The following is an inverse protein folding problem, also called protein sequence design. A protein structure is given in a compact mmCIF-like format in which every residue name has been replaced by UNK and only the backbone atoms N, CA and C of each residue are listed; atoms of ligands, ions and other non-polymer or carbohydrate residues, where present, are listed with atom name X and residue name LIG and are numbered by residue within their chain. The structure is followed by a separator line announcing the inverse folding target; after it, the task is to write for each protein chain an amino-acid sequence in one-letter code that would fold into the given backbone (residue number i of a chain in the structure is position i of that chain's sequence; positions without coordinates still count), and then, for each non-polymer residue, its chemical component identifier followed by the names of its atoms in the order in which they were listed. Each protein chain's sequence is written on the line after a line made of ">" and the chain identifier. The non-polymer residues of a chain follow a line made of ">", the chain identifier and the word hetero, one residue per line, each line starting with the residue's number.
data_IF_109278978889
#
_entry.id   IF_109278978889
#
_cell.length_a   1.000
_cell.length_b   1.000
_cell.length_c   1.000
_cell.angle_alpha   90.00
_cell.angle_beta   90.00
_cell.angle_gamma   90.00
#
_symmetry.space_group_name_H-M   'P 1'
#
loop_
_entity.id
_entity.type
_entity.pdbx_description
1 polymer ?
#
# COMPACT_ATOMS: atom_id res chain seq x y z
N UNK A 1 -15.24 -1.76 -14.10
CA UNK A 1 -14.14 -1.16 -13.52
C UNK A 1 -14.62 -1.20 -12.32
N UNK A 2 -14.11 -2.16 -10.93
CA UNK A 2 -14.06 -2.40 -9.58
C UNK A 2 -13.38 -0.86 -8.91
N UNK A 3 -14.17 -0.63 -7.80
CA UNK A 3 -13.99 0.44 -6.85
C UNK A 3 -13.02 -0.31 -5.96
N UNK A 4 -11.62 -0.50 -6.21
CA UNK A 4 -10.63 -1.09 -5.15
C UNK A 4 -10.83 -0.07 -3.82
N UNK A 5 -10.26 0.85 -3.92
CA UNK A 5 -10.90 1.45 -2.90
C UNK A 5 -12.31 1.20 -1.43
N UNK A 6 -13.33 1.23 -2.59
CA UNK A 6 -14.35 0.93 -1.49
C UNK A 6 -14.45 -0.44 -1.37
N UNK A 7 -13.36 -1.59 -2.17
CA UNK A 7 -13.59 -3.10 -1.15
C UNK A 7 -12.71 -2.84 -0.10
N UNK A 8 -11.53 -2.11 -0.26
CA UNK A 8 -10.92 -1.96 0.73
C UNK A 8 -11.66 -1.56 2.20
N UNK A 9 -11.94 -0.24 1.84
CA UNK A 9 -13.22 0.46 3.05
C UNK A 9 -13.80 -0.70 3.63
N UNK A 10 -14.77 -1.43 3.01
CA UNK A 10 -15.56 -2.68 3.29
C UNK A 10 -14.81 -3.58 4.12
N UNK A 11 -13.37 -3.65 3.72
CA UNK A 11 -12.65 -5.14 4.14
C UNK A 11 -12.35 -4.57 5.87
N UNK A 12 -12.16 -3.07 6.05
CA UNK A 12 -12.14 -2.52 7.50
C UNK A 12 -13.04 -2.64 8.43
N UNK A 13 -14.31 -2.22 7.32
CA UNK A 13 -15.59 -2.40 8.47
C UNK A 13 -15.74 -4.06 8.53
N UNK A 14 -15.96 -4.74 7.96
CA UNK A 14 -15.98 -6.22 8.32
C UNK A 14 -14.74 -6.24 9.23
N UNK A 15 -13.42 -6.37 9.00
CA UNK A 15 -12.28 -6.61 10.31
C UNK A 15 -13.40 -6.08 11.90
N UNK A 16 -13.47 -4.68 11.51
CA UNK A 16 -14.15 -4.32 13.18
C UNK A 16 -15.31 -4.98 13.29
N UNK A 17 -16.34 -5.55 12.55
CA UNK A 17 -17.52 -5.90 13.18
C UNK A 17 -17.59 -7.27 13.39
N UNK A 18 -16.37 -7.93 12.94
CA UNK A 18 -16.02 -9.78 13.25
C UNK A 18 -15.07 -10.09 14.40
N UNK A 19 -14.24 -8.49 14.86
CA UNK A 19 -12.90 -8.46 15.69
C UNK A 19 -11.84 -9.45 15.31
N UNK A 20 -11.83 -9.32 13.58
CA UNK A 20 -10.91 -10.09 13.00
C UNK A 20 -9.51 -9.51 13.28
N UNK A 21 -8.69 -10.39 14.02
CA UNK A 21 -7.12 -10.59 14.40
C UNK A 21 -5.96 -10.09 13.21
N UNK A 22 -5.63 -8.91 13.10
CA UNK A 22 -4.72 -8.36 12.08
C UNK A 22 -3.34 -8.33 13.21
N UNK A 23 -1.84 -8.83 13.33
CA UNK A 23 -1.30 -9.34 14.02
C UNK A 23 0.43 -8.81 13.67
N UNK A 24 -0.29 -9.03 11.67
CA UNK A 24 1.27 -8.41 11.12
C UNK A 24 0.77 -7.90 9.58
N UNK A 25 1.88 -7.97 8.79
CA UNK A 25 1.60 -8.14 7.09
C UNK A 25 0.67 -9.48 6.34
N UNK A 26 1.31 -10.38 6.94
CA UNK A 26 0.85 -11.49 6.27
C UNK A 26 -0.49 -11.76 6.56
N UNK A 27 -1.34 -11.71 7.62
CA UNK A 27 -2.29 -11.69 8.60
C UNK A 27 -3.04 -10.67 8.07
N UNK A 28 -2.26 -9.67 7.26
CA UNK A 28 -3.44 -8.08 6.61
C UNK A 28 -3.48 -8.84 5.13
N UNK A 29 -2.54 -9.21 4.63
CA UNK A 29 -2.57 -9.55 3.55
C UNK A 29 -3.70 -10.39 3.00
N UNK A 30 -3.71 -12.14 3.79
CA UNK A 30 -4.09 -13.57 3.62
C UNK A 30 -5.94 -12.79 3.95
N UNK A 31 -6.02 -12.07 5.33
CA UNK A 31 -7.36 -11.55 5.26
C UNK A 31 -8.26 -10.74 4.50
N UNK A 32 -7.20 -9.90 4.19
CA UNK A 32 -7.94 -9.11 2.88
C UNK A 32 -8.12 -9.83 1.21
N UNK A 33 -7.42 -10.72 1.49
CA UNK A 33 -7.21 -11.64 0.21
C UNK A 33 -8.33 -12.34 -0.11
N UNK A 34 -8.57 -13.02 1.46
CA UNK A 34 -10.41 -14.00 1.32
C UNK A 34 -11.44 -13.39 1.46
N UNK A 35 -11.09 -12.08 2.02
CA UNK A 35 -12.12 -11.16 2.01
C UNK A 35 -12.47 -10.93 0.77
N UNK A 36 -11.65 -10.89 -0.11
CA UNK A 36 -11.89 -10.39 -2.03
C UNK A 36 -11.89 -11.39 -2.57
N UNK A 37 -11.52 -12.71 -2.81
CA UNK A 37 -12.24 -13.92 -3.10
C UNK A 37 -13.62 -13.75 -2.72
N UNK A 38 -14.56 -13.46 -1.58
CA UNK A 38 -15.48 -14.04 -1.44
C UNK A 38 -16.16 -12.91 -1.66
N UNK A 39 -15.97 -11.41 -1.99
CA UNK A 39 -16.67 -10.22 -2.91
C UNK A 39 -16.82 -10.44 -4.43
N UNK A 40 -15.72 -10.90 -4.63
CA UNK A 40 -15.22 -11.31 -6.32
C UNK A 40 -15.19 -12.32 -6.92
N UNK A 41 -16.24 -13.19 -7.02
CA UNK A 41 -16.48 -14.50 -7.59
C UNK A 41 -16.21 -14.48 -8.87
N UNK A 42 -15.90 -13.30 -9.93
CA UNK A 42 -15.63 -13.46 -11.39
C UNK A 42 -14.44 -13.20 -11.59
N UNK A 43 -13.50 -12.76 -10.59
CA UNK A 43 -11.89 -12.37 -10.31
C UNK A 43 -11.07 -13.37 -9.69
N UNK A 44 -10.03 -13.82 -10.47
CA UNK A 44 -9.16 -14.59 -9.89
C UNK A 44 -8.12 -13.26 -8.75
N UNK A 45 -8.20 -13.79 -7.82
CA UNK A 45 -7.17 -12.85 -6.28
C UNK A 45 -5.90 -13.78 -6.06
N UNK A 46 -5.18 -13.61 -6.46
CA UNK A 46 -3.73 -14.24 -5.96
C UNK A 46 -2.58 -13.67 -4.75
N UNK A 47 -1.92 -13.92 -4.25
CA UNK A 47 -1.00 -13.67 -3.54
C UNK A 47 0.59 -13.78 -4.24
N UNK A 48 1.25 -12.68 -3.83
CA UNK A 48 2.66 -12.94 -3.98
C UNK A 48 2.96 -12.90 -5.35
N UNK A 49 2.10 -12.14 -6.48
CA UNK A 49 2.49 -12.22 -7.64
C UNK A 49 3.61 -12.08 -8.40
N UNK A 50 4.05 -12.67 -9.57
CA UNK A 50 4.93 -11.69 -10.20
C UNK A 50 4.54 -10.92 -11.61
N UNK A 51 5.23 -9.82 -10.96
CA UNK A 51 5.12 -8.88 -12.32
C UNK A 51 5.03 -9.29 -13.44
N UNK A 52 5.82 -10.52 -14.06
CA UNK A 52 6.19 -11.19 -15.25
C UNK A 52 4.86 -11.98 -15.49
N UNK A 53 4.08 -12.18 -15.18
CA UNK A 53 2.75 -12.69 -15.40
C UNK A 53 1.87 -11.63 -16.07
N UNK A 54 2.12 -10.48 -16.03
CA UNK A 54 1.12 -9.62 -16.56
C UNK A 54 1.86 -9.01 -17.58
N UNK A 55 2.78 -8.96 -17.64
CA UNK A 55 3.58 -8.12 -18.87
C UNK A 55 5.05 -8.46 -18.94
N UNK A 56 5.78 -8.67 -20.28
CA UNK A 56 6.82 -8.64 -20.23
C UNK A 56 8.01 -7.55 -19.87
N UNK A 57 7.40 -6.39 -19.64
CA UNK A 57 8.24 -5.30 -19.63
C UNK A 57 8.09 -5.54 -17.62
N UNK A 58 8.59 -6.01 -17.05
CA UNK A 58 9.00 -6.36 -15.62
C UNK A 58 10.04 -5.42 -15.17
N UNK A 59 10.71 -4.46 -15.24
CA UNK A 59 11.69 -3.95 -14.78
C UNK A 59 10.98 -2.74 -13.79
N UNK A 60 10.74 -3.02 -12.67
CA UNK A 60 9.59 -2.46 -11.44
C UNK A 60 10.62 -2.40 -10.64
N UNK A 61 10.40 -1.34 -9.57
CA UNK A 61 11.59 -1.45 -8.60
C UNK A 61 11.24 -2.82 -7.85
N UNK A 62 10.05 -3.29 -7.61
CA UNK A 62 9.69 -4.26 -6.81
C UNK A 62 9.19 -5.57 -7.56
N UNK A 63 9.53 -6.54 -7.67
CA UNK A 63 8.91 -8.08 -7.99
C UNK A 63 8.08 -8.67 -8.50
N UNK A 64 7.16 -8.75 -7.08
CA UNK A 64 5.95 -9.43 -6.63
C UNK A 64 5.34 -8.70 -5.84
N UNK A 65 4.10 -8.80 -5.98
CA UNK A 65 2.79 -8.07 -5.73
C UNK A 65 1.93 -8.59 -5.11
N UNK A 66 1.91 -8.05 -3.37
CA UNK A 66 1.44 -8.98 -2.45
C UNK A 66 -0.03 -9.03 -2.71
N UNK A 67 -0.91 -8.67 -3.37
CA UNK A 67 -2.12 -9.30 -4.24
C UNK A 67 -3.02 -8.73 -5.51
N UNK A 68 -2.41 -9.64 -6.37
CA UNK A 68 -3.51 -9.13 -7.61
C UNK A 68 -4.98 -9.39 -7.36
N UNK A 69 -5.53 -8.42 -8.35
CA UNK A 69 -7.14 -9.03 -8.84
C UNK A 69 -7.56 -8.86 -10.64
N UNK A 70 -7.70 -10.35 -10.94
CA UNK A 70 -7.73 -10.06 -12.21
C UNK A 70 -8.86 -10.97 -13.00
N UNK A 71 -9.10 -10.60 -13.79
CA UNK A 71 -10.34 -10.83 -14.80
C UNK A 71 -9.73 -12.46 -15.86
N UNK A 72 -10.32 -13.25 -15.91
CA UNK A 72 -9.82 -14.36 -16.85
C UNK A 72 -9.07 -14.23 -18.23
N UNK A 73 -9.06 -13.29 -19.27
CA UNK A 73 -8.24 -12.69 -20.18
C UNK A 73 -7.60 -11.98 -19.53
N UNK A 74 -7.26 -11.34 -18.22
CA UNK A 74 -6.29 -10.25 -17.38
C UNK A 74 -6.70 -8.92 -18.51
N UNK A 75 -7.94 -8.73 -19.22
CA UNK A 75 -7.95 -7.56 -20.07
C UNK A 75 -8.61 -6.62 -18.17
N UNK A 76 -8.94 -6.65 -17.53
CA UNK A 76 -9.05 -6.20 -16.43
C UNK A 76 -8.76 -6.95 -15.16
N UNK A 77 -7.11 -5.89 -14.63
CA UNK A 77 -6.16 -6.32 -13.34
C UNK A 77 -6.09 -5.28 -12.96
N UNK A 78 -6.05 -5.23 -11.63
CA UNK A 78 -5.48 -4.70 -10.19
C UNK A 78 -4.69 -5.00 -9.43
N UNK A 79 -3.66 -4.32 -8.84
CA UNK A 79 -2.75 -5.05 -8.00
C UNK A 79 -2.97 -3.49 -6.38
N UNK A 80 -2.89 -4.49 -5.28
CA UNK A 80 -3.21 -3.81 -4.21
C UNK A 80 -1.57 -4.12 -3.24
N UNK A 81 -1.02 -3.29 -2.90
CA UNK A 81 0.64 -3.28 -1.54
C UNK A 81 -0.19 -3.25 -0.19
N UNK A 82 0.37 -3.84 0.36
CA UNK A 82 0.28 -3.57 1.89
C UNK A 82 1.60 -2.93 2.76
N UNK A 83 1.48 -2.50 3.71
CA UNK A 83 2.10 -2.67 4.50
C UNK A 83 1.99 -2.67 6.15
N UNK A 84 2.09 -3.51 6.79
CA UNK A 84 1.85 -3.47 8.43
C UNK A 84 2.67 -3.71 9.41
N UNK A 85 3.37 -2.35 9.57
CA UNK A 85 4.41 -2.28 10.26
C UNK A 85 4.14 -2.43 11.74
N UNK A 86 4.68 -2.79 12.65
CA UNK A 86 4.71 -3.07 13.87
C UNK A 86 4.77 -1.94 14.98
N UNK A 87 6.16 -1.76 14.73
CA UNK A 87 7.43 -0.49 15.36
C UNK A 87 8.34 -0.37 14.70
N UNK A 88 9.10 0.74 15.42
CA UNK A 88 10.66 0.56 15.32
C UNK A 88 10.78 1.68 13.89
N UNK A 89 11.99 1.81 13.70
CA UNK A 89 12.85 1.87 12.53
C UNK A 89 11.83 3.19 11.50
N UNK A 90 10.75 3.74 11.77
CA UNK A 90 9.89 4.99 11.40
C UNK A 90 10.39 5.58 9.95
N UNK A 91 11.55 6.22 10.43
CA UNK A 91 12.37 6.80 8.98
C UNK A 91 12.16 5.96 7.79
N UNK A 92 12.58 4.34 7.69
CA UNK A 92 13.10 3.59 6.65
C UNK A 92 11.42 2.77 6.35
N UNK A 93 11.20 2.28 7.55
CA UNK A 93 9.28 2.09 7.23
C UNK A 93 8.66 3.19 6.42
N UNK A 94 8.77 4.14 6.70
CA UNK A 94 8.06 5.34 5.87
C UNK A 94 8.72 5.48 4.41
N UNK A 95 9.59 5.76 4.33
CA UNK A 95 10.18 5.49 2.80
C UNK A 95 10.35 4.11 2.46
N UNK A 96 10.02 3.15 2.89
CA UNK A 96 9.23 2.04 2.10
C UNK A 96 7.63 2.08 1.54
N UNK A 97 7.28 2.83 2.30
CA UNK A 97 5.80 2.98 1.81
C UNK A 97 5.73 3.95 0.80
N UNK A 98 6.97 4.64 0.51
CA UNK A 98 6.88 5.87 -0.51
C UNK A 98 7.47 4.67 -2.04
N UNK A 99 8.41 3.71 -1.42
CA UNK A 99 8.34 2.64 -2.37
C UNK A 99 7.35 1.80 -2.96
N UNK A 100 6.39 1.16 -2.27
CA UNK A 100 5.05 0.66 -2.76
C UNK A 100 4.01 1.88 -3.47
N UNK A 101 4.26 2.99 -3.11
CA UNK A 101 3.74 3.81 -4.05
C UNK A 101 4.11 3.88 -5.22
N UNK A 102 5.67 4.06 -5.48
CA UNK A 102 5.98 4.33 -6.53
C UNK A 102 5.84 3.12 -7.42
N UNK A 103 6.03 1.59 -6.83
CA UNK A 103 5.80 0.17 -7.81
C UNK A 103 4.40 0.01 -8.13
N UNK A 104 3.41 0.86 -7.51
CA UNK A 104 1.68 1.20 -7.75
C UNK A 104 1.55 1.45 -9.15
N UNK A 105 2.40 2.95 -8.99
CA UNK A 105 2.64 3.77 -10.12
C UNK A 105 3.04 3.16 -11.39
N UNK A 106 3.97 2.80 -11.30
CA UNK A 106 4.97 1.45 -12.59
C UNK A 106 3.85 0.53 -12.94
N UNK A 107 3.27 -0.11 -12.37
CA UNK A 107 2.14 -1.38 -12.62
C UNK A 107 1.09 -0.53 -13.48
N UNK A 108 0.84 0.61 -12.77
CA UNK A 108 -0.76 1.46 -13.25
C UNK A 108 -0.16 1.94 -14.82
N UNK A 109 1.31 2.33 -15.07
CA UNK A 109 1.21 2.27 -16.48
C UNK A 109 1.98 1.60 -17.23
N UNK A 110 2.46 0.26 -16.78
CA UNK A 110 1.95 -0.82 -17.48
C UNK A 110 0.37 -1.78 -17.62
N UNK A 111 -0.71 -0.88 -17.85
CA UNK A 111 -1.37 -1.46 -18.03
C UNK A 111 -2.51 -1.76 -17.06
N UNK A 112 -2.02 -2.26 -15.79
CA UNK A 112 -3.13 -2.02 -14.50
C UNK A 112 -4.36 -1.44 -14.84
N UNK A 113 -4.96 -1.58 -14.63
CA UNK A 113 -6.71 -0.74 -14.27
C UNK A 113 -6.60 0.39 -13.23
N UNK A 114 -6.39 -0.06 -12.06
CA UNK A 114 -5.96 0.40 -10.65
C UNK A 114 -5.32 0.12 -10.09
N UNK A 115 -4.18 0.65 -9.30
CA UNK A 115 -3.69 0.24 -8.19
C UNK A 115 -3.62 0.61 -7.09
N UNK A 116 -3.38 0.04 -5.89
CA UNK A 116 -3.70 1.07 -4.45
C UNK A 116 -1.97 0.37 -3.51
N UNK A 117 -2.03 1.30 -2.52
CA UNK A 117 -1.41 0.79 -1.68
C UNK A 117 -2.41 0.87 -0.54
N UNK A 118 -2.17 -0.01 0.66
CA UNK A 118 -2.93 0.41 1.81
C UNK A 118 -1.88 0.03 3.09
N UNK A 119 -1.88 1.46 4.18
CA UNK A 119 -1.09 0.45 5.22
C UNK A 119 -1.46 0.91 6.41
N UNK A 120 -1.74 0.04 7.49
CA UNK A 120 -1.94 -0.56 8.57
C UNK A 120 -0.50 0.08 9.71
N UNK A 121 -1.23 0.86 10.56
CA UNK A 121 0.44 1.35 11.21
C UNK A 121 -0.31 0.92 13.31
N UNK A 122 0.69 0.34 13.40
CA UNK A 122 -0.03 0.39 15.50
C UNK A 122 0.17 1.39 16.39
N UNK A 123 1.65 1.99 15.92
CA UNK A 123 2.26 3.04 16.59
C UNK A 123 2.14 4.27 16.41
N UNK A 124 2.10 5.54 17.03
CA UNK A 124 2.07 6.72 17.15
C UNK A 124 3.09 7.65 16.18
N UNK A 125 4.15 7.12 16.11
CA UNK A 125 5.28 7.84 14.99
C UNK A 125 4.74 8.22 14.01
N UNK A 126 4.11 6.57 13.34
CA UNK A 126 3.68 6.92 12.25
C UNK A 126 3.06 7.76 11.13
N UNK A 127 2.30 9.00 12.56
CA UNK A 127 1.40 9.62 11.84
C UNK A 127 1.35 10.89 12.50
N UNK A 128 2.13 10.77 14.04
CA UNK A 128 2.23 12.01 14.79
C UNK A 128 3.20 11.79 15.58
N UNK A 129 4.45 13.06 15.66
CA UNK A 129 5.60 13.37 16.74
C UNK A 129 5.57 14.85 16.37
N UNK A 130 6.79 14.89 17.51
CA UNK A 130 7.63 16.31 17.59
C UNK A 130 8.37 16.74 15.94
N UNK A 131 9.02 15.78 15.27
CA UNK A 131 9.87 16.38 14.45
C UNK A 131 9.06 15.27 12.87
N UNK A 132 8.73 16.72 12.36
CA UNK A 132 7.87 16.42 10.75
C UNK A 132 8.70 16.70 10.00
N UNK A 133 9.56 17.18 9.84
CA UNK A 133 10.80 17.07 9.08
C UNK A 133 11.22 15.49 7.56
N UNK A 134 11.78 15.94 6.41
CA UNK A 134 11.74 14.85 5.93
C UNK A 134 10.74 13.79 5.27
N UNK A 135 10.94 12.59 5.22
CA UNK A 135 10.17 11.94 5.00
C UNK A 135 8.91 11.80 6.23
N UNK A 136 9.19 12.33 7.37
CA UNK A 136 8.18 12.38 8.83
C UNK A 136 6.75 13.35 8.25
N UNK A 137 7.00 14.47 7.03
CA UNK A 137 6.30 15.62 6.63
C UNK A 137 5.57 15.56 6.07
N UNK A 138 5.31 14.35 5.08
CA UNK A 138 4.35 13.92 4.62
C UNK A 138 3.55 12.48 5.32
N UNK A 139 3.58 12.42 6.10
CA UNK A 139 2.70 11.35 6.92
C UNK A 139 2.16 12.00 8.08
N UNK A 140 2.68 13.00 8.66
CA UNK A 140 2.11 13.72 9.82
C UNK A 140 1.56 15.24 9.72
N UNK A 141 1.76 15.48 8.62
CA UNK A 141 1.71 17.02 8.32
C UNK A 141 0.89 17.20 7.08
N UNK A 142 1.45 16.99 6.31
CA UNK A 142 0.95 17.46 4.98
C UNK A 142 -0.34 15.90 4.32
N UNK A 143 -0.26 14.98 4.95
CA UNK A 143 -0.70 13.92 4.22
C UNK A 143 -0.91 13.83 2.82
N UNK A 144 0.50 13.63 2.74
CA UNK A 144 0.59 13.69 1.10
C UNK A 144 1.81 13.56 0.60
N UNK A 145 1.46 12.30 0.17
CA UNK A 145 3.12 11.92 -0.35
C UNK A 145 3.04 12.30 -2.23
N UNK A 146 4.18 12.81 -2.47
CA UNK A 146 4.22 13.60 -3.83
C UNK A 146 5.66 13.78 -4.44
N UNK A 147 6.40 14.19 -4.96
CA UNK A 147 7.92 14.58 -5.38
C UNK A 147 9.21 13.18 -5.38
N UNK A 148 10.27 13.54 -5.24
CA UNK A 148 11.44 13.14 -4.91
C UNK A 148 11.46 13.45 -3.21
N UNK A 149 11.44 12.00 -2.91
CA UNK A 149 11.72 11.37 -1.25
C UNK A 149 13.40 10.75 -1.30
N UNK A 150 13.95 11.37 -0.47
CA UNK A 150 15.32 11.19 -0.21
C UNK A 150 15.47 9.95 0.96
N UNK A 151 16.40 8.95 0.78
CA UNK A 151 16.08 7.57 1.87
C UNK A 151 17.03 8.50 2.95
N UNK A 152 16.36 8.74 3.86
CA UNK A 152 16.15 8.99 5.46
C UNK A 152 17.31 8.89 6.50
N UNK A 153 17.61 7.25 6.35
CA UNK A 153 18.69 6.99 7.30
C UNK A 153 20.13 5.86 6.22
N UNK A 154 21.15 5.61 6.97
CA UNK A 154 21.90 4.45 6.48
C UNK A 154 22.73 4.98 5.51
N UNK A 155 23.29 3.71 4.58
CA UNK A 155 24.02 3.82 3.50
C UNK A 155 22.78 4.68 2.67
N UNK A 156 23.47 5.88 2.00
CA UNK A 156 23.00 6.30 0.51
C UNK A 156 21.94 7.30 1.10
N UNK A 157 21.12 7.66 2.45
CA UNK A 157 20.89 9.12 2.93
C UNK A 157 21.20 9.85 2.20
N UNK A 158 20.46 11.00 1.83
CA UNK A 158 19.96 12.22 1.39
C UNK A 158 20.60 11.91 0.07
N UNK A 159 20.73 10.72 -0.62
CA UNK A 159 21.70 10.86 -2.20
C UNK A 159 20.77 9.78 -2.93
N UNK A 160 20.47 8.45 -1.99
CA UNK A 160 19.20 7.69 -2.86
C UNK A 160 18.01 8.21 -2.45
N UNK A 161 17.47 8.33 -3.89
CA UNK A 161 15.90 8.72 -3.66
C UNK A 161 14.92 7.95 -4.82
N UNK A 162 13.27 8.06 -4.37
CA UNK A 162 12.47 8.19 -5.11
C UNK A 162 11.56 8.76 -5.23
N UNK A 163 11.34 9.25 -6.93
CA UNK A 163 10.69 10.25 -7.51
C UNK A 163 9.00 9.87 -8.21
N UNK A 164 8.07 10.13 -7.32
CA UNK A 164 6.68 9.96 -7.70
C UNK A 164 6.70 10.93 -8.75
N UNK A 165 5.59 10.43 -9.92
CA UNK A 165 5.21 11.31 -10.56
C UNK A 165 3.65 11.94 -10.37
N UNK A 166 3.26 11.40 -9.38
CA UNK A 166 1.73 12.31 -8.74
C UNK A 166 2.51 12.78 -7.76
N UNK A 167 0.72 13.43 -6.76
CA UNK A 167 0.39 13.69 -6.04
C UNK A 167 -0.45 12.79 -5.16
N UNK A 168 -0.16 12.03 -4.08
CA UNK A 168 -1.35 11.25 -3.59
C UNK A 168 -1.57 11.47 -2.24
N UNK A 169 -2.61 12.33 -1.92
CA UNK A 169 -3.49 12.92 -1.10
C UNK A 169 -4.18 11.85 0.16
N UNK A 170 -4.14 11.73 1.36
CA UNK A 170 -4.40 10.67 2.31
C UNK A 170 -4.79 11.15 3.13
N UNK A 171 -5.85 10.25 4.27
CA UNK A 171 -6.24 10.69 5.14
C UNK A 171 -6.42 8.87 6.27
N UNK A 172 -5.50 9.40 7.37
CA UNK A 172 -5.48 8.34 8.61
C UNK A 172 -6.50 7.88 8.87
N UNK A 173 -7.31 6.92 8.74
CA UNK A 173 -8.78 6.42 9.03
C UNK A 173 -8.29 5.60 10.52
N UNK A 174 -9.18 5.94 11.59
CA UNK A 174 -9.29 4.93 12.81
C UNK A 174 -9.85 3.63 12.67
N UNK A 175 -9.44 2.71 12.52
CA UNK A 175 -9.46 1.09 13.06
C UNK A 175 -9.83 0.81 14.40
N UNK A 176 -8.98 0.30 15.48
CA UNK A 176 -9.47 -0.22 17.18
C UNK A 176 -8.23 0.10 17.77
N UNK A 177 -8.42 -0.15 18.78
CA UNK A 177 -7.17 0.04 19.49
C UNK A 177 -5.69 1.09 19.18
N UNK A 178 -5.74 1.79 19.14
CA UNK A 178 -5.24 2.93 18.58
C UNK A 178 -4.15 2.51 16.93
N UNK A 179 -5.14 1.83 16.34
CA UNK A 179 -4.41 1.42 15.01
C UNK A 179 -4.85 2.62 13.91
N UNK A 180 -4.52 2.76 12.91
CA UNK A 180 -4.57 3.84 11.95
C UNK A 180 -4.28 3.15 10.56
N UNK A 181 -5.08 3.47 9.98
CA UNK A 181 -4.92 2.85 8.14
C UNK A 181 -4.75 3.99 7.33
N UNK A 182 -4.23 4.05 6.34
CA UNK A 182 -4.89 5.00 5.20
C UNK A 182 -4.54 3.76 3.71
N UNK A 183 -5.55 4.61 2.79
CA UNK A 183 -5.26 3.65 1.53
C UNK A 183 -5.28 5.13 0.16
N UNK A 184 -4.25 4.75 -0.26
CA UNK A 184 -3.67 5.45 -1.76
C UNK A 184 -4.41 4.87 -2.97
N UNK A 185 -5.24 5.10 -4.00
CA UNK A 185 -5.98 4.40 -5.37
C UNK A 185 -4.74 5.26 -6.32
N UNK A 186 -4.17 4.55 -7.56
CA UNK A 186 -3.71 5.46 -8.97
C UNK A 186 -4.04 4.93 -9.63
#
# INVERSE_FOLDING_TARGET
>A
MLEIKRLIEDFFLFVKSNTIEIYNEFSLQHELGIFLRKKLPDYRIQFERNVSYFTSDNKTIKKEIDITIFNEDKSEKYAIELKCPLNGQYPEQMYSFVKDIKFMEELKSRGFTKTATVTLVSDRPFYEGRNNEGVYKFFREEYCVYGSIFKPTGVGKNKDYITLSGRYDFIWQDLSEGRKYYIIEI
#
